data_IF_325367987806
#
_entry.id   IF_325367987806
#
_cell.length_a   1.000
_cell.length_b   1.000
_cell.length_c   1.000
_cell.angle_alpha   90.00
_cell.angle_beta   90.00
_cell.angle_gamma   90.00
#
_symmetry.space_group_name_H-M   'P 1'
#
loop_
_entity.id
_entity.type
_entity.pdbx_description
1 polymer ?
#
# COMPACT_ATOMS: atom_id res chain seq x y z
N UNK A 1 -24.11 4.77 6.35
CA UNK A 1 -25.09 5.53 5.38
C UNK A 1 -24.80 4.48 3.75
N UNK A 2 -24.95 3.94 3.14
CA UNK A 2 -24.84 3.82 2.08
C UNK A 2 -23.82 3.70 1.49
N UNK A 3 -22.90 2.68 1.00
CA UNK A 3 -22.30 2.51 -0.22
C UNK A 3 -23.11 3.11 -1.49
N UNK A 4 -23.17 4.18 -2.10
CA UNK A 4 -23.91 4.33 -3.37
C UNK A 4 -23.06 3.48 -4.45
N UNK A 5 -23.11 2.14 -4.50
CA UNK A 5 -22.31 0.95 -5.47
C UNK A 5 -23.44 1.77 -6.54
N UNK A 6 -22.19 2.85 -7.64
CA UNK A 6 -22.80 3.56 -8.40
C UNK A 6 -22.79 2.42 -10.33
N UNK A 7 -23.84 1.56 -10.21
CA UNK A 7 -23.47 0.76 -11.26
C UNK A 7 -22.76 1.39 -12.69
N UNK A 8 -21.21 1.70 -11.96
CA UNK A 8 -20.41 1.65 -13.22
C UNK A 8 -20.27 0.47 -14.15
N UNK A 9 -20.32 0.19 -15.23
CA UNK A 9 -20.12 -0.34 -16.60
C UNK A 9 -18.85 -0.05 -16.77
N UNK A 10 -17.76 -1.01 -16.86
CA UNK A 10 -16.23 -1.04 -17.93
C UNK A 10 -16.54 -1.34 -19.32
N UNK A 11 -17.61 -1.77 -19.26
CA UNK A 11 -17.83 -1.80 -21.04
C UNK A 11 -18.34 -0.58 -21.94
N UNK A 12 -18.89 0.38 -20.96
CA UNK A 12 -19.49 1.91 -21.21
C UNK A 12 -18.10 3.04 -21.37
N UNK A 13 -16.73 2.61 -21.07
CA UNK A 13 -15.14 3.37 -20.88
C UNK A 13 -14.48 3.02 -22.13
N UNK A 14 -14.06 4.22 -23.01
CA UNK A 14 -12.98 3.64 -24.49
C UNK A 14 -11.68 3.51 -23.85
N UNK A 15 -10.78 2.89 -24.46
CA UNK A 15 -9.31 2.35 -24.17
C UNK A 15 -8.76 3.24 -23.59
N UNK A 16 -8.86 5.01 -23.82
CA UNK A 16 -8.00 6.11 -23.58
C UNK A 16 -8.61 6.45 -21.79
N UNK A 17 -9.96 6.06 -22.24
CA UNK A 17 -10.43 6.60 -20.41
C UNK A 17 -10.47 5.16 -19.32
N UNK A 18 -10.09 3.90 -19.70
CA UNK A 18 -9.57 3.23 -18.75
C UNK A 18 -7.92 3.24 -18.74
N UNK A 19 -7.11 3.55 -19.93
CA UNK A 19 -5.52 3.21 -19.67
C UNK A 19 -5.24 4.90 -18.55
N UNK A 20 -5.86 6.04 -18.47
CA UNK A 20 -6.24 7.09 -17.84
C UNK A 20 -6.82 6.83 -16.07
N UNK A 21 -7.10 5.85 -15.93
CA UNK A 21 -7.34 5.18 -14.80
C UNK A 21 -6.82 4.25 -14.03
N UNK A 22 -5.73 3.78 -14.93
CA UNK A 22 -4.10 3.21 -14.26
C UNK A 22 -2.90 3.92 -13.98
N UNK A 23 -3.23 5.21 -13.85
CA UNK A 23 -2.39 5.98 -13.39
C UNK A 23 -2.85 7.05 -12.45
N UNK A 24 -2.34 7.62 -11.37
CA UNK A 24 -2.60 9.08 -10.77
C UNK A 24 -2.35 10.29 -11.24
N UNK A 25 -3.83 11.03 -10.89
CA UNK A 25 -3.94 12.50 -11.60
C UNK A 25 -2.86 13.48 -11.02
N UNK A 26 -2.27 13.37 -9.58
CA UNK A 26 -1.45 14.07 -9.06
C UNK A 26 -0.68 13.46 -8.03
N UNK A 27 0.02 13.80 -7.45
CA UNK A 27 0.72 13.42 -5.96
C UNK A 27 0.15 12.27 -5.16
N UNK A 28 -1.12 13.02 -4.47
CA UNK A 28 -2.36 11.92 -3.87
C UNK A 28 -3.55 11.58 -4.72
N UNK A 29 -4.02 12.06 -5.66
CA UNK A 29 -5.37 11.55 -5.57
C UNK A 29 -5.33 11.01 -7.23
N UNK A 30 -6.43 10.17 -7.37
CA UNK A 30 -6.74 9.50 -8.77
C UNK A 30 -7.31 9.64 -9.73
N UNK A 31 -7.30 9.67 -10.68
CA UNK A 31 -8.12 10.09 -11.86
C UNK A 31 -9.64 10.17 -11.12
N UNK A 32 -10.43 10.70 -11.84
CA UNK A 32 -11.76 10.78 -12.49
C UNK A 32 -12.82 11.03 -13.21
N UNK A 33 -13.31 10.51 -13.61
CA UNK A 33 -14.24 10.48 -14.97
C UNK A 33 -15.56 10.92 -14.34
N UNK A 34 -16.05 12.05 -14.44
CA UNK A 34 -17.06 12.72 -13.23
C UNK A 34 -18.47 12.38 -14.36
N UNK A 35 -18.54 12.43 -15.64
CA UNK A 35 -19.31 12.24 -16.64
C UNK A 35 -19.68 10.73 -16.49
N UNK A 36 -18.78 9.97 -15.78
CA UNK A 36 -19.19 8.34 -15.51
C UNK A 36 -19.66 8.25 -14.41
N UNK A 37 -19.61 8.77 -13.65
CA UNK A 37 -19.62 8.76 -12.28
C UNK A 37 -18.81 7.75 -11.44
N UNK A 38 -17.83 7.93 -11.79
CA UNK A 38 -16.57 7.69 -11.15
C UNK A 38 -16.00 8.69 -10.47
N UNK A 39 -15.33 9.25 -9.07
CA UNK A 39 -15.04 9.65 -8.59
C UNK A 39 -13.21 9.97 -8.63
N UNK A 40 -12.59 10.64 -8.12
CA UNK A 40 -11.61 10.67 -7.88
C UNK A 40 -11.51 9.91 -5.91
N UNK A 41 -10.16 9.05 -5.82
CA UNK A 41 -10.10 9.43 -4.56
C UNK A 41 -8.56 9.30 -4.41
N UNK A 42 -8.59 9.90 -2.72
CA UNK A 42 -7.66 10.47 -2.41
C UNK A 42 -6.64 9.60 -0.97
N UNK A 43 -5.57 9.42 -1.89
CA UNK A 43 -4.16 8.75 -0.59
C UNK A 43 -3.27 9.28 0.17
N UNK A 44 -3.79 8.99 1.26
CA UNK A 44 -2.34 9.52 2.00
C UNK A 44 -1.41 9.03 3.11
N UNK A 45 -0.29 9.04 3.65
CA UNK A 45 0.82 8.84 4.34
C UNK A 45 -0.04 8.70 5.84
N UNK A 46 0.52 8.16 6.79
CA UNK A 46 1.12 6.50 6.38
C UNK A 46 0.57 5.65 7.50
N UNK A 47 1.70 4.53 8.33
CA UNK A 47 1.37 3.87 9.43
C UNK A 47 1.11 3.88 10.46
N UNK A 48 1.44 5.03 11.06
CA UNK A 48 1.63 5.83 12.86
C UNK A 48 1.42 7.01 12.80
N UNK A 49 0.17 7.44 11.90
CA UNK A 49 -0.41 8.81 11.70
C UNK A 49 -0.89 9.27 10.47
N UNK A 50 -1.67 9.95 10.15
CA UNK A 50 -2.01 10.76 8.93
C UNK A 50 -0.97 11.72 8.47
N UNK A 51 -0.42 11.78 7.29
CA UNK A 51 0.28 13.28 6.80
C UNK A 51 -0.36 13.54 6.11
N UNK A 52 -1.40 14.62 6.20
CA UNK A 52 -2.40 14.86 5.22
C UNK A 52 -1.33 16.65 4.85
N UNK A 53 -1.03 16.90 3.93
CA UNK A 53 -0.56 18.45 2.90
C UNK A 53 -2.11 19.09 2.73
N UNK A 54 -2.67 19.45 3.07
CA UNK A 54 -3.27 20.85 2.71
C UNK A 54 -3.34 21.65 1.84
N UNK A 55 -1.84 22.11 1.54
CA UNK A 55 -1.50 23.12 0.03
C UNK A 55 -1.01 22.24 -0.64
N UNK A 56 0.11 22.71 -1.42
CA UNK A 56 1.27 22.47 -2.08
C UNK A 56 1.98 21.05 -1.75
N UNK A 57 1.59 20.19 -2.50
CA UNK A 57 1.74 18.51 -2.17
C UNK A 57 3.41 19.06 -2.55
N UNK A 58 4.70 18.49 -1.88
CA UNK A 58 6.07 18.43 -2.17
C UNK A 58 6.73 16.73 -1.69
N UNK A 59 7.05 16.43 -2.96
CA UNK A 59 8.12 15.05 -2.68
C UNK A 59 8.87 15.09 -1.14
N UNK A 60 9.67 16.18 -0.99
CA UNK A 60 10.27 16.35 0.20
C UNK A 60 9.74 16.54 1.71
N UNK A 61 8.19 16.08 1.60
CA UNK A 61 7.31 16.58 2.79
C UNK A 61 7.88 17.81 4.22
N UNK A 62 8.36 18.57 3.20
CA UNK A 62 8.61 19.93 3.76
C UNK A 62 7.36 21.05 4.18
N UNK A 63 6.51 20.85 3.07
CA UNK A 63 4.92 21.41 3.22
C UNK A 63 4.22 21.11 4.59
N UNK A 64 3.85 22.30 4.92
CA UNK A 64 3.08 21.79 6.42
C UNK A 64 1.77 20.64 6.52
N UNK A 65 1.59 20.01 7.65
CA UNK A 65 0.63 18.85 7.42
C UNK A 65 -0.21 19.86 8.41
N UNK A 66 -1.62 19.24 7.86
CA UNK A 66 -2.95 19.64 8.79
C UNK A 66 -2.33 18.47 10.23
N UNK A 67 -2.73 19.64 11.67
CA UNK A 67 -2.21 18.70 12.59
C UNK A 67 -3.02 16.92 12.47
N UNK A 68 -2.76 16.17 12.78
CA UNK A 68 -2.88 14.99 13.19
C UNK A 68 -2.42 14.18 14.69
N UNK A 69 -2.80 12.81 14.96
CA UNK A 69 -1.95 12.20 16.19
C UNK A 69 -1.15 11.46 15.43
N UNK A 70 0.29 11.84 16.28
CA UNK A 70 1.68 11.32 15.59
C UNK A 70 1.47 9.90 16.27
N UNK A 71 1.24 8.31 16.50
CA UNK A 71 1.38 7.50 16.94
C UNK A 71 3.23 6.55 17.10
N UNK A 72 2.88 5.62 18.38
CA UNK A 72 4.13 5.28 18.23
C UNK A 72 4.42 4.46 17.01
N UNK A 73 5.95 4.41 17.21
CA UNK A 73 5.82 3.93 15.52
C UNK A 73 5.74 1.91 15.04
N UNK A 74 5.73 1.61 14.09
CA UNK A 74 5.40 0.13 14.21
C UNK A 74 6.36 -0.91 15.10
N UNK A 75 7.11 -0.28 15.04
CA UNK A 75 8.66 -1.52 15.78
C UNK A 75 8.37 -0.77 17.35
N UNK A 76 7.84 -0.01 17.84
CA UNK A 76 7.53 0.55 19.11
C UNK A 76 6.40 -0.25 19.58
N UNK A 77 4.79 -0.44 18.51
CA UNK A 77 3.57 -0.77 19.04
C UNK A 77 4.14 -2.51 19.24
N UNK A 78 4.77 -2.55 17.96
CA UNK A 78 4.89 -4.28 17.85
C UNK A 78 5.75 -4.92 19.43
N UNK A 79 6.23 -4.01 20.12
CA UNK A 79 6.56 -4.45 21.63
C UNK A 79 5.47 -4.78 22.75
N UNK A 80 4.07 -4.05 22.40
CA UNK A 80 3.09 -4.47 23.13
C UNK A 80 2.22 -5.78 22.89
N UNK A 81 2.98 -6.68 21.73
CA UNK A 81 2.17 -7.81 21.14
C UNK A 81 0.79 -7.80 21.35
N UNK A 82 -0.04 -6.80 21.49
CA UNK A 82 -1.81 -6.86 21.77
C UNK A 82 -2.37 -5.97 20.34
N UNK A 83 -2.68 -6.79 19.54
CA UNK A 83 -3.17 -6.76 18.65
C UNK A 83 -4.43 -5.74 18.44
N UNK A 84 -5.15 -5.90 19.62
CA UNK A 84 -6.74 -4.91 19.93
C UNK A 84 -5.94 -3.57 19.89
N UNK A 85 -4.92 -3.57 20.81
CA UNK A 85 -4.22 -2.38 20.61
C UNK A 85 -3.93 -1.52 19.47
N UNK A 86 -3.68 -2.67 18.62
CA UNK A 86 -2.80 -2.23 17.12
C UNK A 86 -4.58 -2.05 16.24
N UNK A 87 -5.52 -2.82 16.54
CA UNK A 87 -6.93 -2.31 15.92
C UNK A 87 -7.27 -0.78 16.51
N UNK A 88 -7.36 -0.74 17.82
CA UNK A 88 -7.55 0.53 18.16
C UNK A 88 -6.71 2.02 17.41
N UNK A 89 -5.92 1.46 17.44
CA UNK A 89 -4.65 2.42 16.77
C UNK A 89 -4.69 3.02 15.41
N UNK A 90 -5.72 1.44 14.77
CA UNK A 90 -5.92 2.11 13.18
C UNK A 90 -7.13 2.55 13.10
N UNK A 91 -8.30 2.11 13.57
CA UNK A 91 -9.33 2.55 14.10
C UNK A 91 -9.38 4.53 14.44
N UNK A 92 -8.41 4.87 15.03
CA UNK A 92 -8.06 6.24 15.60
C UNK A 92 -7.69 6.49 14.23
N UNK A 93 -6.69 6.69 13.53
CA UNK A 93 -6.16 6.97 12.45
C UNK A 93 -7.47 7.11 10.66
N UNK A 94 -7.74 6.07 11.15
CA UNK A 94 -9.11 5.96 9.90
C UNK A 94 -10.09 7.15 10.40
N UNK A 95 -10.43 7.55 11.65
CA UNK A 95 -11.76 8.16 11.85
C UNK A 95 -10.50 9.64 11.98
N UNK A 96 -9.78 10.01 11.82
CA UNK A 96 -8.68 11.37 11.03
C UNK A 96 -8.79 11.26 9.73
N UNK A 97 -8.42 9.72 8.99
CA UNK A 97 -8.65 9.99 7.26
C UNK A 97 -9.65 10.46 6.92
N UNK A 98 -10.92 10.05 7.65
CA UNK A 98 -12.44 10.18 7.80
C UNK A 98 -12.77 11.75 7.53
N UNK A 99 -11.97 12.23 8.72
CA UNK A 99 -12.84 13.73 8.66
C UNK A 99 -11.97 14.37 8.04
N UNK A 100 -10.77 14.91 7.28
CA UNK A 100 -10.18 15.12 5.99
C UNK A 100 -10.21 14.58 4.89
N UNK A 101 -11.13 13.93 4.36
CA UNK A 101 -11.26 12.96 3.53
C UNK A 101 -10.31 12.49 2.37
N UNK A 102 -9.41 11.48 3.20
CA UNK A 102 -9.16 10.73 2.89
C UNK A 102 -9.57 9.36 2.79
N UNK A 103 -9.66 8.69 1.65
CA UNK A 103 -9.86 7.94 1.24
C UNK A 103 -8.82 6.74 1.35
N UNK A 104 -7.94 6.33 1.35
CA UNK A 104 -6.84 5.05 1.50
C UNK A 104 -5.57 5.79 2.79
N UNK A 105 -5.20 4.86 3.01
CA UNK A 105 -4.07 5.51 4.15
C UNK A 105 -3.31 4.76 3.89
N UNK A 106 -1.83 4.77 3.19
CA UNK A 106 -0.47 4.14 3.00
C UNK A 106 -0.27 3.32 4.16
N UNK A 107 -0.44 2.15 4.82
CA UNK A 107 0.09 1.11 5.43
C UNK A 107 -0.88 0.01 5.46
N UNK A 108 -0.19 -0.76 6.60
CA UNK A 108 0.70 -0.87 7.29
C UNK A 108 2.29 -1.50 6.78
N UNK A 109 3.38 -0.92 7.02
CA UNK A 109 4.43 -1.78 6.29
C UNK A 109 4.90 -2.46 7.10
N UNK A 110 4.58 -3.87 6.74
CA UNK A 110 5.08 -5.21 6.94
C UNK A 110 7.02 -6.28 6.81
N UNK A 111 7.28 -5.33 5.65
CA UNK A 111 8.57 -5.77 5.35
C UNK A 111 9.45 -6.08 6.32
N UNK A 112 10.30 -7.20 6.23
CA UNK A 112 10.94 -7.50 7.37
C UNK A 112 12.12 -6.91 8.01
N UNK A 113 12.16 -7.11 9.22
CA UNK A 113 13.38 -6.21 10.13
C UNK A 113 15.10 -7.16 9.76
N UNK A 114 15.29 -7.72 8.28
CA UNK A 114 16.13 -8.34 7.82
C UNK A 114 17.61 -8.32 8.71
N UNK A 115 17.88 -6.87 8.59
CA UNK A 115 18.83 -6.47 9.21
C UNK A 115 18.50 -5.28 10.18
N UNK A 116 19.63 -5.12 11.36
CA UNK A 116 18.96 -3.92 12.44
C UNK A 116 19.16 -2.68 11.53
N UNK A 117 20.34 -2.39 10.33
CA UNK A 117 20.32 -1.01 9.84
C UNK A 117 19.28 -1.04 8.58
N UNK A 118 18.54 -1.52 8.36
CA UNK A 118 17.65 -0.93 7.48
C UNK A 118 16.85 0.18 8.05
N UNK A 119 16.32 1.50 7.47
CA UNK A 119 16.46 3.06 7.69
C UNK A 119 15.02 3.15 7.81
N UNK A 120 14.26 2.01 7.53
CA UNK A 120 12.52 1.89 7.31
C UNK A 120 12.13 0.86 8.70
N UNK A 121 13.22 0.36 9.62
CA UNK A 121 13.05 -0.43 10.68
C UNK A 121 12.02 0.21 11.69
N UNK A 122 11.91 1.44 11.83
CA UNK A 122 10.93 2.05 12.90
C UNK A 122 9.70 1.86 12.33
N UNK A 123 9.08 1.96 10.98
CA UNK A 123 7.88 1.71 10.61
C UNK A 123 7.18 -0.12 10.57
N UNK A 124 8.24 -0.69 10.20
CA UNK A 124 8.27 -2.16 10.39
C UNK A 124 7.78 -2.71 11.60
N UNK A 125 6.76 -3.73 11.68
CA UNK A 125 6.57 -4.19 13.24
C UNK A 125 7.52 -4.99 13.52
N UNK A 126 7.96 -6.42 12.94
CA UNK A 126 8.73 -7.41 13.90
C UNK A 126 9.76 -7.89 12.44
N UNK A 127 11.11 -8.49 12.96
CA UNK A 127 11.69 -9.29 12.11
C UNK A 127 10.95 -10.80 11.97
N UNK A 128 9.95 -11.49 12.67
CA UNK A 128 9.35 -12.57 13.21
C UNK A 128 7.84 -12.23 11.90
N UNK A 129 8.04 -13.37 10.93
CA UNK A 129 6.83 -12.96 9.80
C UNK A 129 5.41 -12.89 10.55
N UNK A 130 5.33 -14.29 11.55
CA UNK A 130 4.31 -14.58 12.14
C UNK A 130 3.40 -13.22 13.41
N UNK A 131 4.19 -12.14 13.65
CA UNK A 131 3.96 -11.19 14.86
C UNK A 131 3.58 -9.80 13.45
N UNK A 132 4.33 -10.03 12.86
CA UNK A 132 4.27 -8.98 11.27
C UNK A 132 2.87 -8.68 11.36
N UNK A 133 2.74 -10.22 10.48
CA UNK A 133 1.44 -10.29 9.68
C UNK A 133 0.25 -10.17 10.80
N UNK A 134 -0.10 -10.47 12.09
CA UNK A 134 -0.98 -10.45 13.06
C UNK A 134 -1.51 -9.06 13.33
N UNK A 135 -0.17 -8.50 13.73
CA UNK A 135 -0.35 -7.10 13.97
C UNK A 135 -0.68 -5.75 12.86
N UNK A 136 -0.20 -6.69 11.32
CA UNK A 136 -0.69 -6.09 10.50
C UNK A 136 -1.79 -5.99 9.96
N UNK A 137 -2.48 -6.98 10.30
CA UNK A 137 -4.17 -7.54 10.16
C UNK A 137 -4.66 -6.92 11.12
N UNK A 138 -4.44 -6.39 12.45
CA UNK A 138 -5.31 -5.96 13.04
C UNK A 138 -5.08 -4.24 12.75
N UNK A 139 -4.12 -3.81 12.03
CA UNK A 139 -4.21 -2.50 11.66
C UNK A 139 -5.24 -2.03 10.99
N UNK A 140 -5.19 -3.14 9.65
CA UNK A 140 -5.98 -2.99 8.48
C UNK A 140 -7.41 -3.29 8.90
N UNK A 141 -8.32 -3.91 10.15
CA UNK A 141 -9.24 -4.04 10.35
C UNK A 141 -9.62 -2.92 11.41
N UNK A 142 -8.44 -2.45 11.39
CA UNK A 142 -8.65 -0.75 12.97
C UNK A 142 -9.10 0.05 11.38
N UNK A 143 -8.60 0.46 10.62
CA UNK A 143 -8.76 1.33 9.34
C UNK A 143 -9.62 1.25 8.34
N UNK A 144 -10.28 -0.03 8.19
CA UNK A 144 -11.24 -0.49 7.43
C UNK A 144 -12.75 -0.34 8.10
N UNK A 145 -12.32 -0.60 9.42
CA UNK A 145 -13.73 -0.53 10.13
C UNK A 145 -14.42 1.04 10.23
N UNK A 146 -13.56 2.13 9.73
CA UNK A 146 -13.28 3.62 9.50
C UNK A 146 -14.32 4.05 8.04
N UNK A 147 -14.72 2.58 7.61
CA UNK A 147 -14.84 2.76 6.02
C UNK A 147 -13.83 3.71 4.79
N UNK A 148 -12.49 3.50 5.65
CA UNK A 148 -11.40 3.89 4.48
C UNK A 148 -10.97 2.73 4.49
N UNK A 149 -9.81 2.47 3.18
CA UNK A 149 -9.09 1.88 2.59
C UNK A 149 -7.60 1.72 3.07
N UNK A 150 -7.39 0.29 3.51
CA UNK A 150 -5.92 0.16 4.03
C UNK A 150 -5.00 -0.52 2.84
N UNK A 151 -3.78 0.23 2.56
CA UNK A 151 -2.66 0.21 1.48
C UNK A 151 -1.81 -0.91 2.27
N UNK A 152 -1.28 -2.17 2.21
CA UNK A 152 -0.86 -2.79 2.61
C UNK A 152 1.01 -3.17 1.98
N UNK A 153 2.12 -2.48 2.70
CA UNK A 153 3.35 -2.34 1.93
C UNK A 153 4.49 -3.05 2.38
N UNK A 154 5.57 -2.77 2.14
CA UNK A 154 5.44 -2.96 0.76
C UNK A 154 5.74 -4.14 0.04
N UNK A 155 4.87 -4.46 -0.84
CA UNK A 155 4.94 -6.11 -1.50
C UNK A 155 6.00 -6.40 -2.79
N UNK A 156 7.40 -6.80 -2.21
CA UNK A 156 7.89 -7.06 -1.12
C UNK A 156 9.41 -7.24 -1.00
N UNK A 157 9.59 -7.54 0.13
CA UNK A 157 11.46 -8.23 0.06
C UNK A 157 11.92 -6.74 -0.17
N UNK A 158 11.08 -5.49 0.17
CA UNK A 158 12.21 -4.37 0.28
C UNK A 158 12.81 -3.86 1.76
N UNK A 159 13.74 -4.48 2.08
CA UNK A 159 14.38 -4.78 3.40
C UNK A 159 15.56 -3.90 3.87
N UNK A 160 16.14 -3.19 2.77
CA UNK A 160 17.06 -2.06 3.26
C UNK A 160 16.60 -0.73 1.89
N UNK A 161 16.98 0.25 2.51
CA UNK A 161 17.07 1.93 1.76
C UNK A 161 17.94 1.92 0.87
N UNK A 162 19.39 1.35 0.87
CA UNK A 162 20.63 1.16 -0.16
C UNK A 162 20.43 0.79 -1.66
N UNK A 163 20.02 1.81 -2.15
CA UNK A 163 19.86 1.61 -3.77
C UNK A 163 18.31 1.17 -3.89
N UNK A 164 17.50 1.25 -3.18
CA UNK A 164 16.09 0.90 -2.95
C UNK A 164 15.18 0.51 -4.44
N UNK A 165 15.90 1.56 -5.43
CA UNK A 165 14.96 2.22 -6.92
C UNK A 165 15.77 1.31 -7.55
N UNK A 166 16.85 -0.18 -7.66
CA UNK A 166 17.41 -0.52 -8.69
C UNK A 166 18.06 -1.71 -7.74
N UNK A 167 17.80 -2.09 -6.64
CA UNK A 167 18.43 -3.34 -5.79
C UNK A 167 17.88 -4.68 -6.47
N UNK A 168 18.44 -5.63 -6.02
CA UNK A 168 17.74 -7.10 -6.40
C UNK A 168 17.65 -7.69 -5.06
N UNK A 169 16.64 -8.12 -4.77
CA UNK A 169 17.01 -9.06 -3.60
C UNK A 169 16.74 -10.54 -3.93
N UNK A 170 17.81 -11.09 -4.13
CA UNK A 170 18.13 -12.38 -4.46
C UNK A 170 17.80 -13.55 -2.76
N UNK A 171 16.56 -14.40 -3.73
CA UNK A 171 16.11 -14.60 -1.92
C UNK A 171 15.43 -16.16 -2.60
N UNK A 172 16.03 -16.85 -2.24
CA UNK A 172 15.59 -18.39 -2.32
C UNK A 172 13.82 -18.82 -2.02
N UNK A 173 13.00 -19.77 -2.56
CA UNK A 173 11.69 -19.65 -2.54
C UNK A 173 11.19 -19.80 -1.72
N UNK A 174 11.92 -21.02 -0.63
CA UNK A 174 11.63 -20.94 0.63
C UNK A 174 11.69 -20.00 1.86
N UNK A 175 12.61 -19.01 2.13
CA UNK A 175 12.75 -18.07 2.78
C UNK A 175 11.65 -16.87 2.29
N UNK A 176 11.71 -16.60 0.38
CA UNK A 176 10.46 -15.74 0.55
C UNK A 176 9.36 -15.98 0.68
N UNK A 177 8.98 -17.33 0.72
CA UNK A 177 7.42 -17.49 0.88
C UNK A 177 7.46 -17.61 2.23
N UNK A 178 8.72 -18.58 3.48
CA UNK A 178 8.10 -17.98 5.22
C UNK A 178 8.42 -17.15 5.82
N UNK A 179 9.24 -16.08 5.35
CA UNK A 179 9.95 -14.68 5.74
C UNK A 179 9.59 -13.68 5.33
N UNK A 180 9.71 -13.86 3.97
CA UNK A 180 9.53 -11.65 3.21
C UNK A 180 8.00 -11.93 2.58
N UNK A 181 7.41 -13.18 2.66
CA UNK A 181 5.87 -13.40 2.12
C UNK A 181 4.55 -13.94 3.48
N UNK A 182 4.98 -14.15 4.34
CA UNK A 182 4.18 -15.02 5.10
C UNK A 182 3.45 -13.87 5.81
N UNK A 183 3.99 -12.48 6.21
CA UNK A 183 3.47 -11.57 6.88
C UNK A 183 2.02 -10.96 6.15
N UNK A 184 2.38 -10.87 4.45
CA UNK A 184 1.93 -10.26 3.82
C UNK A 184 0.76 -11.33 3.92
N UNK A 185 0.54 -12.61 3.66
CA UNK A 185 0.11 -13.89 3.24
C UNK A 185 -0.94 -13.64 4.88
N UNK A 186 -0.27 -13.25 5.75
CA UNK A 186 -1.55 -13.68 6.98
C UNK A 186 -2.61 -12.44 6.74
N UNK A 187 -2.14 -11.01 6.39
CA UNK A 187 -2.76 -10.19 6.80
C UNK A 187 -3.71 -9.72 5.81
N UNK A 188 -3.21 -10.08 4.31
CA UNK A 188 -4.29 -10.66 3.31
C UNK A 188 -5.39 -11.25 3.81
N UNK A 189 -4.90 -12.49 4.00
CA UNK A 189 -5.68 -13.59 4.46
C UNK A 189 -7.06 -13.31 5.67
N UNK A 190 -6.48 -12.66 6.81
CA UNK A 190 -7.23 -12.48 7.65
C UNK A 190 -7.86 -10.75 7.72
N UNK A 191 -7.22 -10.05 6.89
CA UNK A 191 -7.70 -9.20 6.99
C UNK A 191 -8.43 -8.51 5.62
N UNK A 192 -8.12 -8.80 4.75
CA UNK A 192 -8.60 -8.20 3.27
C UNK A 192 -8.32 -6.74 2.80
N UNK A 193 -7.14 -6.37 2.74
CA UNK A 193 -6.62 -5.24 2.59
C UNK A 193 -7.22 -4.64 1.29
N UNK A 194 -7.91 -3.33 1.35
CA UNK A 194 -8.59 -2.96 -0.39
C UNK A 194 -7.46 -2.64 -1.17
N UNK A 195 -5.80 -2.33 -0.71
CA UNK A 195 -5.25 -2.06 -1.58
C UNK A 195 -3.76 -2.69 -0.74
N UNK A 196 -2.79 -3.13 -1.66
CA UNK A 196 -1.45 -3.47 -1.70
C UNK A 196 -0.62 -2.70 -2.40
N UNK A 197 0.87 -1.92 -1.95
CA UNK A 197 1.91 -1.70 -2.32
C UNK A 197 2.92 -2.23 -2.92
N UNK A 198 2.92 -2.49 -3.97
CA UNK A 198 4.67 -3.07 -4.22
C UNK A 198 6.01 -2.25 -3.83
N UNK A 199 6.86 -2.95 -3.88
CA UNK A 199 8.02 -2.24 -3.58
C UNK A 199 8.42 -2.05 -4.52
N UNK A 200 9.91 -1.39 -4.11
CA UNK A 200 11.19 -0.24 -5.50
C UNK A 200 11.89 -1.46 -6.48
N UNK A 201 12.50 -2.74 -4.97
CA UNK A 201 13.21 -3.43 -5.41
C UNK A 201 12.74 -4.50 -6.65
N UNK A 202 13.99 -4.96 -7.00
CA UNK A 202 13.61 -6.50 -7.75
C UNK A 202 13.93 -7.62 -7.11
N UNK A 203 13.03 -8.48 -7.15
CA UNK A 203 13.17 -9.51 -6.79
C UNK A 203 13.32 -10.82 -7.46
N UNK A 204 14.35 -11.47 -7.78
CA UNK A 204 15.06 -12.50 -8.44
C UNK A 204 14.97 -11.99 -10.03
N UNK A 205 15.26 -10.79 -9.97
CA UNK A 205 15.74 -9.81 -11.53
C UNK A 205 14.72 -9.34 -12.18
N UNK A 206 13.36 -9.11 -11.30
CA UNK A 206 12.54 -8.60 -11.76
C UNK A 206 11.81 -7.19 -10.76
N UNK A 207 11.47 -6.34 -11.40
CA UNK A 207 11.13 -5.31 -10.41
C UNK A 207 9.25 -5.66 -10.03
N UNK A 208 9.40 -5.30 -8.59
CA UNK A 208 7.69 -5.82 -8.21
C UNK A 208 6.47 -5.26 -8.86
N UNK A 209 7.10 -4.14 -9.38
CA UNK A 209 5.53 -3.55 -10.37
C UNK A 209 5.14 -4.56 -11.74
N UNK A 210 6.42 -5.36 -11.72
CA UNK A 210 6.33 -5.74 -13.40
C UNK A 210 6.57 -7.48 -13.22
N UNK A 211 6.66 -7.80 -11.80
CA UNK A 211 6.74 -9.68 -11.40
C UNK A 211 5.37 -10.13 -11.42
N UNK A 212 4.95 -10.35 -12.78
CA UNK A 212 3.59 -11.60 -12.52
C UNK A 212 3.59 -13.02 -11.87
N UNK A 213 4.56 -13.67 -11.15
CA UNK A 213 4.59 -14.07 -10.43
C UNK A 213 4.42 -13.41 -8.76
N UNK A 214 4.81 -13.11 -8.41
CA UNK A 214 4.42 -11.92 -7.29
C UNK A 214 3.49 -11.27 -7.19
N UNK A 215 2.39 -10.38 -8.34
CA UNK A 215 1.32 -9.46 -8.41
C UNK A 215 0.74 -10.49 -8.59
N UNK A 216 0.66 -11.72 -9.96
CA UNK A 216 -1.08 -12.39 -10.13
C UNK A 216 -0.52 -13.86 -9.52
N UNK A 217 0.44 -14.61 -9.32
CA UNK A 217 0.56 -16.55 -9.27
C UNK A 217 0.19 -16.24 -7.94
N UNK A 218 1.74 -15.31 -6.89
CA UNK A 218 1.47 -15.49 -5.35
C UNK A 218 -0.23 -14.35 -4.58
N UNK A 219 0.14 -12.59 -5.24
CA UNK A 219 -0.89 -12.26 -4.67
C UNK A 219 -2.69 -12.61 -4.80
N UNK A 220 -2.74 -12.37 -6.11
CA UNK A 220 -4.05 -12.68 -6.51
C UNK A 220 -4.28 -14.35 -6.35
N UNK A 221 -3.81 -15.15 -7.21
CA UNK A 221 -4.31 -16.27 -6.74
C UNK A 221 -3.54 -17.77 -5.98
N UNK A 222 -3.00 -17.04 -5.07
CA UNK A 222 -2.46 -18.14 -3.88
C UNK A 222 -3.09 -17.53 -2.47
N UNK A 223 -3.00 -15.81 -2.07
CA UNK A 223 -3.37 -15.48 -1.27
C UNK A 223 -4.97 -15.16 -1.25
N UNK A 224 -5.37 -15.06 -2.62
CA UNK A 224 -7.09 -14.92 -3.10
C UNK A 224 -7.19 -13.06 -2.77
N UNK A 225 -6.15 -12.03 -2.77
CA UNK A 225 -6.31 -10.84 -2.85
C UNK A 225 -7.09 -9.94 -4.11
N UNK A 226 -7.93 -9.72 -3.71
CA UNK A 226 -9.25 -8.75 -4.39
C UNK A 226 -8.99 -7.38 -4.77
N UNK A 227 -8.00 -6.85 -4.29
CA UNK A 227 -8.19 -5.24 -3.73
C UNK A 227 -7.16 -4.85 -5.13
N UNK A 228 -6.79 -3.58 -5.15
CA UNK A 228 -5.82 -3.09 -5.74
C UNK A 228 -4.75 -2.86 -5.72
N UNK A 229 -3.66 -3.20 -6.24
CA UNK A 229 -1.98 -3.16 -6.98
C UNK A 229 -1.72 -1.63 -7.42
N UNK A 230 -0.98 -1.06 -6.03
CA UNK A 230 -0.33 0.43 -6.31
C UNK A 230 0.86 0.26 -6.49
N UNK A 231 1.57 1.41 -7.46
CA UNK A 231 3.25 1.23 -7.29
C UNK A 231 3.54 1.93 -6.12
N UNK A 232 4.63 1.99 -5.03
CA UNK A 232 5.26 2.42 -4.25
C UNK A 232 5.08 3.66 -5.29
N UNK A 233 5.67 5.00 -4.73
CA UNK A 233 5.61 6.29 -5.52
C UNK A 233 7.03 6.44 -6.43
N UNK A 234 6.68 6.50 -7.55
CA UNK A 234 7.77 6.27 -8.60
C UNK A 234 8.34 4.85 -8.84
N UNK A 235 7.76 4.15 -8.18
CA UNK A 235 8.15 2.24 -8.42
C UNK A 235 7.70 1.80 -9.95
N UNK A 236 6.91 2.39 -10.67
CA UNK A 236 6.67 2.24 -11.91
C UNK A 236 7.88 2.21 -13.25
N UNK A 237 8.15 0.71 -13.50
CA UNK A 237 9.46 0.66 -14.18
C UNK A 237 8.60 0.44 -15.79
N UNK A 238 7.60 -0.53 -16.04
CA UNK A 238 7.31 -0.58 -17.25
C UNK A 238 5.90 -0.71 -17.31
N UNK A 239 5.14 0.11 -17.86
CA UNK A 239 3.56 0.25 -17.73
C UNK A 239 2.77 -1.08 -18.63
N UNK A 240 3.38 -1.49 -19.29
CA UNK A 240 2.85 -2.53 -19.62
C UNK A 240 2.90 -3.65 -19.10
N UNK A 241 4.31 -3.82 -18.90
CA UNK A 241 4.75 -5.17 -18.41
C UNK A 241 3.70 -5.00 -16.82
N UNK A 242 3.83 -3.91 -16.07
CA UNK A 242 3.31 -3.78 -14.89
C UNK A 242 1.32 -4.21 -14.96
N UNK A 243 0.71 -3.76 -15.98
CA UNK A 243 -0.31 -4.28 -16.29
C UNK A 243 -0.83 -5.82 -16.35
N UNK A 244 0.24 -6.12 -17.28
CA UNK A 244 0.18 -7.39 -17.49
C UNK A 244 0.26 -8.27 -16.39
N UNK A 245 1.65 -7.59 -15.36
CA UNK A 245 2.05 -8.70 -14.04
C UNK A 245 0.70 -8.75 -12.99
N UNK A 246 -0.39 -7.77 -13.07
CA UNK A 246 -1.40 -7.29 -12.07
C UNK A 246 -1.53 -6.03 -11.47
N UNK A 247 -0.12 -5.36 -11.77
CA UNK A 247 -0.02 -4.01 -10.98
C UNK A 247 -1.08 -2.72 -11.49
N UNK A 248 -2.34 -2.33 -10.70
CA UNK A 248 -3.45 -1.87 -11.23
C UNK A 248 -3.50 -0.39 -11.56
N UNK A 249 -2.49 0.35 -10.70
CA UNK A 249 -2.56 1.63 -10.66
C UNK A 249 -1.09 2.66 -10.03
N UNK A 250 -0.30 3.45 -11.01
CA UNK A 250 1.16 4.19 -10.95
C UNK A 250 0.63 5.32 -9.67
N UNK A 251 1.65 5.45 -8.96
CA UNK A 251 1.34 6.32 -7.96
C UNK A 251 3.27 6.89 -8.09
N UNK A 252 3.04 8.21 -7.85
CA UNK A 252 2.25 9.32 -8.71
C UNK A 252 2.47 8.81 -9.81
N UNK A 253 1.25 9.47 -10.73
CA UNK A 253 1.12 9.85 -12.34
C UNK A 253 2.29 10.68 -12.99
N UNK A 254 2.79 10.40 -13.97
CA UNK A 254 3.19 11.15 -14.56
C UNK A 254 2.92 11.46 -15.96
N UNK A 255 2.49 12.85 -16.57
CA UNK A 255 2.35 13.22 -17.93
C UNK A 255 2.51 12.55 -18.84
N UNK A 256 3.29 11.11 -18.87
CA UNK A 256 3.52 10.38 -20.16
C UNK A 256 2.86 9.33 -20.66
N UNK A 257 1.55 9.80 -21.32
CA UNK A 257 0.59 9.17 -22.40
C UNK A 257 1.50 9.35 -23.44
#
# INVERSE_FOLDING_TARGET
MGVVVSNFHLAKLTAEEKVKLTSGKDFWTSEHLADKGIPSFRMSDGPHGLRYQALAADHLGINDSVPSTSFPTASASAAAWDPDLIQAMGKAIGLEAQSLGVDMVLGPGVNMKRNPLCGRNFEYFSEDPFLAGKLGAAWINGIQSQGIAACLKHFAANNQENDRLSSDSLVDPTALHEIYLEAFRIAVTESHPEAVMCSYNKINGTYASDNLYLMTQVLRQQFGFGGAVITDWGALNDKVAALNAGTDLEMPGDDHY
#
